data_IF_786670879816
#
_entry.id   IF_786670879816
#
_cell.length_a   1.000
_cell.length_b   1.000
_cell.length_c   1.000
_cell.angle_alpha   90.00
_cell.angle_beta   90.00
_cell.angle_gamma   90.00
#
_symmetry.space_group_name_H-M   'P 1'
#
loop_
_entity.id
_entity.type
_entity.pdbx_description
1 polymer ?
#
# COMPACT_ATOMS: atom_id res chain seq x y z
N UNK A 1 -1.34 -18.15 -10.78
CA UNK A 1 -1.71 -16.86 -10.80
C UNK A 1 -0.58 -16.05 -10.14
N UNK A 2 -0.18 -15.06 -10.67
CA UNK A 2 0.75 -14.18 -10.02
C UNK A 2 0.25 -13.19 -9.08
N UNK A 3 1.01 -13.49 -7.53
CA UNK A 3 0.22 -12.10 -6.82
C UNK A 3 0.64 -11.29 -7.22
N UNK A 4 0.06 -9.82 -6.30
CA UNK A 4 0.34 -8.67 -6.81
C UNK A 4 0.54 -7.86 -5.14
N UNK A 5 1.44 -7.37 -4.40
CA UNK A 5 1.99 -6.58 -3.38
C UNK A 5 1.95 -5.35 -3.60
N UNK A 6 1.23 -3.98 -3.61
CA UNK A 6 1.44 -2.79 -3.87
C UNK A 6 1.74 -1.82 -2.44
N UNK A 7 2.65 -1.59 -2.25
CA UNK A 7 3.70 -0.89 -1.34
C UNK A 7 3.35 0.47 -1.47
N UNK A 8 1.91 0.96 -0.51
CA UNK A 8 1.98 2.39 -0.42
C UNK A 8 2.32 3.17 0.59
N UNK A 9 3.56 4.13 -0.18
CA UNK A 9 3.95 4.82 0.92
C UNK A 9 4.15 6.75 0.93
N UNK A 10 2.82 7.02 1.26
CA UNK A 10 2.60 8.43 0.92
C UNK A 10 2.36 9.29 2.33
N UNK A 11 3.45 10.34 2.94
CA UNK A 11 2.64 10.51 4.35
C UNK A 11 1.59 11.31 4.59
N UNK A 12 1.24 11.73 3.51
CA UNK A 12 -0.04 12.59 3.58
C UNK A 12 -1.18 12.45 2.13
N UNK A 13 -1.47 11.11 2.19
CA UNK A 13 -2.73 10.42 1.18
C UNK A 13 -3.71 11.72 0.85
N UNK A 14 -4.44 12.17 2.10
CA UNK A 14 -5.55 13.11 1.89
C UNK A 14 -5.30 14.26 1.17
N UNK A 15 -3.61 14.51 1.15
CA UNK A 15 -3.48 15.83 0.29
C UNK A 15 -2.98 15.36 -1.07
N UNK A 16 -3.08 14.50 -1.59
CA UNK A 16 -2.32 13.73 -2.97
C UNK A 16 -3.20 13.01 -3.96
N UNK A 17 -3.90 14.29 -4.82
CA UNK A 17 -4.81 14.04 -5.68
C UNK A 17 -4.13 12.80 -6.79
N UNK A 18 -3.27 12.84 -6.74
CA UNK A 18 -2.94 11.87 -8.03
C UNK A 18 -2.74 10.41 -7.25
N UNK A 19 -2.50 9.52 -5.90
CA UNK A 19 -2.30 9.25 -5.18
C UNK A 19 -3.61 8.65 -4.88
N UNK A 20 -4.87 9.52 -4.77
CA UNK A 20 -6.03 9.29 -4.64
C UNK A 20 -6.86 8.76 -5.48
N UNK A 21 -6.63 9.11 -6.83
CA UNK A 21 -7.02 8.51 -8.26
C UNK A 21 -6.50 7.12 -8.42
N UNK A 22 -4.83 7.23 -8.19
CA UNK A 22 -4.24 5.76 -8.36
C UNK A 22 -5.18 4.47 -7.47
N UNK A 23 -5.59 5.05 -5.99
CA UNK A 23 -6.08 4.04 -5.19
C UNK A 23 -7.26 3.63 -5.59
N UNK A 24 -8.08 4.84 -6.44
CA UNK A 24 -9.61 4.88 -6.29
C UNK A 24 -9.80 4.15 -7.58
N UNK A 25 -8.55 3.47 -8.53
CA UNK A 25 -8.66 2.57 -9.60
C UNK A 25 -8.35 0.94 -9.72
N UNK A 26 -7.87 0.85 -7.77
CA UNK A 26 -7.10 -0.28 -7.76
C UNK A 26 -8.31 -1.34 -7.51
N UNK A 27 -8.24 -2.33 -8.55
CA UNK A 27 -9.47 -3.36 -8.48
C UNK A 27 -9.53 -4.08 -7.04
N UNK A 28 -10.51 -4.33 -6.93
CA UNK A 28 -10.76 -5.45 -6.20
C UNK A 28 -10.50 -6.86 -6.31
N UNK A 29 -9.26 -7.66 -6.13
CA UNK A 29 -8.64 -8.75 -6.94
C UNK A 29 -8.04 -9.82 -5.22
N UNK A 30 -8.82 -10.63 -5.78
CA UNK A 30 -7.74 -11.98 -3.80
C UNK A 30 -6.16 -12.00 -4.56
N UNK A 31 -6.08 -11.73 -5.70
CA UNK A 31 -4.63 -11.84 -5.91
C UNK A 31 -3.56 -10.91 -5.41
N UNK A 32 -4.79 -9.55 -5.60
CA UNK A 32 -4.21 -7.94 -4.94
C UNK A 32 -3.71 -7.67 -3.68
N UNK A 33 -2.71 -7.28 -3.18
CA UNK A 33 -2.50 -6.80 -1.71
C UNK A 33 -2.40 -5.41 -1.84
N UNK A 34 -3.05 -4.69 -1.19
CA UNK A 34 -2.74 -3.02 -0.91
C UNK A 34 -2.31 -2.84 0.23
N UNK A 35 -0.85 -2.52 0.54
CA UNK A 35 -0.28 -2.26 1.77
C UNK A 35 0.10 -0.62 2.14
N UNK A 36 -0.82 0.06 3.24
CA UNK A 36 0.01 1.51 3.38
C UNK A 36 0.55 1.53 4.81
N UNK A 37 1.81 1.53 4.08
CA UNK A 37 3.05 1.50 5.10
C UNK A 37 2.93 3.14 5.72
N UNK A 38 2.34 3.67 5.70
CA UNK A 38 2.44 5.07 7.11
C UNK A 38 1.83 4.72 7.37
N UNK A 39 0.31 3.91 7.22
CA UNK A 39 -0.95 3.49 8.52
C UNK A 39 -0.49 2.18 9.22
N UNK A 40 0.46 1.72 8.53
CA UNK A 40 0.37 0.37 9.08
C UNK A 40 1.88 0.39 10.43
N UNK A 41 2.59 1.50 9.57
CA UNK A 41 3.83 1.70 10.58
C UNK A 41 3.79 3.06 11.09
N UNK A 42 3.58 3.20 11.94
CA UNK A 42 3.31 4.91 12.21
C UNK A 42 4.77 5.05 12.75
N UNK A 43 5.50 4.36 13.71
CA UNK A 43 6.38 4.50 14.11
C UNK A 43 7.42 3.91 13.43
N UNK A 44 7.35 3.64 12.58
CA UNK A 44 8.76 2.88 11.76
C UNK A 44 9.49 1.96 11.87
N UNK A 45 8.91 1.52 12.88
CA UNK A 45 9.14 -0.38 13.00
C UNK A 45 8.56 -1.35 12.02
N UNK A 46 9.43 -1.51 10.78
CA UNK A 46 8.89 -2.25 9.64
C UNK A 46 9.08 -4.10 10.22
N UNK A 47 8.08 -4.73 9.70
CA UNK A 47 8.76 -5.72 9.63
C UNK A 47 8.60 -6.35 8.60
N UNK A 48 10.39 -6.62 8.50
CA UNK A 48 11.22 -6.67 6.57
C UNK A 48 10.61 -7.90 6.29
N UNK A 49 10.18 -8.88 7.41
CA UNK A 49 10.14 -10.42 6.84
C UNK A 49 8.40 -10.81 5.88
N UNK A 50 7.36 -9.75 6.59
CA UNK A 50 6.60 -9.45 5.88
C UNK A 50 6.34 -8.95 4.51
N UNK A 51 6.89 -7.78 4.32
CA UNK A 51 7.76 -6.95 3.21
C UNK A 51 8.20 -7.72 1.77
N UNK A 52 9.25 -8.58 2.29
CA UNK A 52 10.18 -8.88 1.30
C UNK A 52 9.21 -10.57 0.90
N UNK A 53 8.59 -11.28 1.18
CA UNK A 53 7.56 -12.25 0.60
C UNK A 53 9.00 -13.39 1.04
#
# INVERSE_FOLDING_TARGET
MNKILVLFAYPKFEKSKANAALVQHIPKDPFLTFHDLFETYPDFNIDVAYEIG
#
